data_IF_138794176943
#
_entry.id   IF_138794176943
#
_cell.length_a   1.000
_cell.length_b   1.000
_cell.length_c   1.000
_cell.angle_alpha   90.00
_cell.angle_beta   90.00
_cell.angle_gamma   90.00
#
_symmetry.space_group_name_H-M   'P 1'
#
loop_
_entity.id
_entity.type
_entity.pdbx_description
1 polymer ?
#
# COMPACT_ATOMS: atom_id res chain seq x y z
N UNK A 1 53.48 0.02 29.44
CA UNK A 1 53.03 -0.48 27.92
C UNK A 1 51.59 -0.16 28.47
N UNK A 2 51.04 1.16 27.69
CA UNK A 2 49.20 1.26 27.50
C UNK A 2 49.24 0.94 25.75
N UNK A 3 48.34 0.06 25.46
CA UNK A 3 48.19 -0.24 24.14
C UNK A 3 46.91 0.14 24.16
N UNK A 4 47.27 1.42 24.05
CA UNK A 4 45.53 2.34 23.00
C UNK A 4 45.60 1.45 22.04
N UNK A 5 43.84 0.71 22.19
CA UNK A 5 43.22 0.38 21.09
C UNK A 5 42.42 1.55 20.69
N UNK A 6 43.34 1.71 19.65
CA UNK A 6 42.85 2.22 18.06
C UNK A 6 41.85 2.11 17.64
N UNK A 7 40.45 1.64 18.22
CA UNK A 7 39.11 2.22 17.81
C UNK A 7 38.79 2.76 16.57
N UNK A 8 39.56 2.49 15.50
CA UNK A 8 38.91 3.66 14.19
C UNK A 8 37.34 3.92 14.57
N UNK A 9 37.03 5.12 14.60
CA UNK A 9 36.04 5.55 14.38
C UNK A 9 35.05 5.74 13.33
N UNK A 10 33.63 4.92 13.52
CA UNK A 10 33.12 4.02 12.54
C UNK A 10 33.18 5.02 11.27
N UNK A 11 33.46 4.47 9.91
CA UNK A 11 33.66 5.51 8.71
C UNK A 11 32.41 5.95 8.54
N UNK A 12 31.93 7.12 8.90
CA UNK A 12 30.75 7.73 7.88
C UNK A 12 30.79 8.41 6.68
N UNK A 13 30.12 7.32 5.62
CA UNK A 13 29.93 7.63 4.26
C UNK A 13 28.83 7.22 3.57
N UNK A 14 28.59 7.88 2.42
CA UNK A 14 26.87 8.27 1.67
C UNK A 14 26.08 8.83 3.06
N UNK A 15 26.23 10.20 2.81
CA UNK A 15 24.91 11.12 3.11
C UNK A 15 24.87 10.62 4.57
N UNK A 16 26.05 10.51 5.55
CA UNK A 16 25.48 10.99 6.96
C UNK A 16 25.32 9.61 7.88
N UNK A 17 25.36 8.47 6.89
CA UNK A 17 25.05 7.33 7.53
C UNK A 17 26.40 6.36 7.73
N UNK A 18 26.37 5.07 8.05
CA UNK A 18 27.46 4.39 8.04
C UNK A 18 27.58 3.69 6.83
N UNK A 19 28.77 2.75 6.57
CA UNK A 19 29.45 2.02 5.17
C UNK A 19 28.16 1.17 4.85
N UNK A 20 27.91 0.40 6.29
CA UNK A 20 27.07 -0.76 6.22
C UNK A 20 25.90 -0.55 5.71
N UNK A 21 25.29 0.28 6.70
CA UNK A 21 24.05 0.87 6.59
C UNK A 21 23.96 1.44 5.47
N UNK A 22 24.61 2.28 4.44
CA UNK A 22 24.32 2.98 3.53
C UNK A 22 24.34 1.80 2.20
N UNK A 23 25.31 0.57 2.22
CA UNK A 23 24.77 -0.25 1.07
C UNK A 23 23.70 -1.13 1.52
N UNK A 24 23.07 -1.45 2.57
CA UNK A 24 22.32 -1.94 3.27
C UNK A 24 20.61 -1.47 1.82
N UNK A 25 20.75 0.18 2.15
CA UNK A 25 19.54 0.94 1.89
C UNK A 25 19.85 0.75 0.35
N UNK A 26 21.03 0.92 -0.15
CA UNK A 26 21.24 0.50 -1.60
C UNK A 26 20.96 -0.91 -2.07
N UNK A 27 21.21 -2.10 -1.46
CA UNK A 27 20.72 -3.52 -1.80
C UNK A 27 19.38 -3.14 -1.94
N UNK A 28 18.72 -2.41 -1.01
CA UNK A 28 17.40 -2.78 -0.60
C UNK A 28 16.29 -2.09 -1.74
N UNK A 29 17.11 -1.01 -2.86
CA UNK A 29 16.33 0.05 -3.00
C UNK A 29 16.72 -0.83 -4.79
N UNK A 30 17.81 -2.04 -4.85
CA UNK A 30 17.88 -2.58 -5.72
C UNK A 30 16.81 -4.07 -6.15
N UNK A 31 16.63 -4.68 -4.69
CA UNK A 31 15.28 -5.63 -4.38
C UNK A 31 13.90 -4.66 -5.00
N UNK A 32 13.75 -3.43 -4.85
CA UNK A 32 12.68 -3.07 -4.61
C UNK A 32 12.58 -2.17 -6.36
N UNK A 33 13.71 -2.20 -6.74
CA UNK A 33 13.68 -2.17 -8.07
C UNK A 33 13.56 -3.28 -9.69
N UNK A 34 13.83 -4.07 -8.81
CA UNK A 34 13.35 -5.67 -9.58
C UNK A 34 12.16 -6.09 -9.74
N UNK A 35 11.33 -5.51 -7.85
CA UNK A 35 10.18 -5.86 -7.84
C UNK A 35 9.10 -5.17 -8.46
N UNK A 36 9.86 -3.89 -8.87
CA UNK A 36 8.73 -3.04 -9.78
C UNK A 36 8.87 -3.09 -11.25
N UNK A 37 9.88 -3.71 -11.55
CA UNK A 37 9.76 -3.94 -12.77
C UNK A 37 9.07 -5.53 -13.00
N UNK A 38 8.75 -6.35 -11.85
CA UNK A 38 7.87 -7.77 -12.00
C UNK A 38 6.76 -6.84 -11.92
N UNK A 39 6.53 -6.29 -11.52
CA UNK A 39 4.78 -5.60 -11.19
C UNK A 39 4.34 -4.85 -11.77
N UNK A 40 5.32 -4.00 -12.97
CA UNK A 40 5.17 -3.21 -14.02
C UNK A 40 3.80 -4.29 -15.44
N UNK A 41 4.35 -5.19 -15.20
CA UNK A 41 3.68 -6.61 -15.91
C UNK A 41 1.88 -6.18 -15.33
N UNK A 42 1.63 -6.16 -14.39
CA UNK A 42 0.31 -5.52 -13.94
C UNK A 42 0.03 -4.34 -14.06
N UNK A 43 0.36 -3.67 -14.21
CA UNK A 43 0.48 -2.09 -14.16
C UNK A 43 0.03 -1.80 -16.02
N UNK A 44 0.48 -2.08 -16.38
CA UNK A 44 0.35 -2.54 -17.71
C UNK A 44 -0.94 -3.16 -18.97
N UNK A 45 -1.44 -4.60 -18.15
CA UNK A 45 -2.19 -5.35 -18.09
C UNK A 45 -3.54 -4.59 -17.20
N UNK A 46 -3.52 -4.06 -16.32
CA UNK A 46 -4.28 -4.53 -15.26
C UNK A 46 -4.55 -2.64 -15.10
N UNK A 47 -6.01 -2.60 -15.48
CA UNK A 47 -6.66 -0.93 -15.39
C UNK A 47 -6.12 -1.29 -13.45
N UNK A 48 -6.97 -1.88 -12.79
CA UNK A 48 -7.14 -1.68 -11.21
C UNK A 48 -5.61 -1.61 -10.79
N UNK A 49 -4.40 -1.54 -11.28
CA UNK A 49 -2.87 -1.70 -10.93
C UNK A 49 -2.05 -0.48 -11.94
N UNK A 50 -3.10 0.20 -12.20
CA UNK A 50 -2.05 1.82 -13.09
C UNK A 50 -1.68 2.76 -12.17
N UNK A 51 -2.33 2.53 -10.61
CA UNK A 51 -1.69 3.92 -9.70
C UNK A 51 -0.01 3.18 -9.45
N UNK A 52 -0.20 1.97 -9.94
CA UNK A 52 1.37 1.18 -9.42
C UNK A 52 2.66 1.92 -9.89
N UNK A 53 2.12 2.27 -10.71
CA UNK A 53 3.51 3.62 -11.47
C UNK A 53 3.74 4.31 -10.57
N UNK A 54 3.05 4.99 -9.73
CA UNK A 54 3.58 5.83 -8.71
C UNK A 54 4.36 5.29 -7.22
N UNK A 55 4.05 4.15 -7.38
CA UNK A 55 4.77 3.39 -6.07
C UNK A 55 5.75 3.31 -5.41
N UNK A 56 6.97 3.52 -6.80
CA UNK A 56 8.14 3.69 -6.88
C UNK A 56 8.61 4.82 -6.51
N UNK A 57 8.01 6.26 -7.06
CA UNK A 57 8.17 7.76 -6.74
C UNK A 57 7.54 7.84 -5.25
N UNK A 58 6.54 7.00 -4.32
CA UNK A 58 5.93 7.17 -3.00
C UNK A 58 7.29 6.70 -2.51
N UNK A 59 7.28 5.25 -2.90
CA UNK A 59 8.71 4.82 -2.01
C UNK A 59 9.72 5.80 -1.80
N UNK A 60 10.38 6.63 -2.98
CA UNK A 60 11.86 7.55 -3.15
C UNK A 60 10.88 8.29 -2.39
N UNK A 61 10.07 9.02 -2.27
CA UNK A 61 9.95 10.55 -1.54
C UNK A 61 9.56 10.27 -0.38
N UNK A 62 9.04 8.79 0.79
CA UNK A 62 9.03 8.57 1.76
C UNK A 62 10.47 8.56 2.32
N UNK A 63 11.28 7.86 1.89
CA UNK A 63 12.92 7.63 1.76
C UNK A 63 13.61 8.68 2.28
N UNK A 64 13.49 9.68 1.13
CA UNK A 64 13.94 10.80 0.89
C UNK A 64 13.70 12.30 1.95
N UNK A 65 12.23 11.97 2.31
CA UNK A 65 11.48 13.19 3.62
C UNK A 65 11.97 12.00 4.72
N UNK A 66 12.23 11.15 4.98
CA UNK A 66 12.42 10.76 6.11
C UNK A 66 14.40 9.89 6.34
N UNK A 67 15.35 10.80 5.39
CA UNK A 67 16.16 10.57 5.54
C UNK A 67 17.00 10.99 6.47
N UNK A 68 16.77 12.41 6.86
CA UNK A 68 17.45 13.27 7.67
C UNK A 68 16.98 12.76 9.11
N UNK A 69 15.73 12.20 9.58
CA UNK A 69 15.59 11.49 10.74
C UNK A 69 16.13 9.70 10.63
N UNK A 70 16.77 9.16 9.54
CA UNK A 70 17.56 7.83 9.57
C UNK A 70 18.70 8.10 9.73
N UNK A 71 19.19 9.12 9.27
CA UNK A 71 20.79 9.88 9.93
C UNK A 71 20.13 9.75 11.66
N UNK A 72 19.49 11.13 12.04
CA UNK A 72 19.93 11.13 13.13
C UNK A 72 19.61 9.93 13.92
N UNK A 73 19.24 8.95 13.50
CA UNK A 73 18.73 7.38 14.43
C UNK A 73 19.56 6.78 14.14
N UNK A 74 20.32 6.58 13.26
CA UNK A 74 21.50 5.93 13.03
C UNK A 74 23.28 6.42 13.95
N UNK A 75 22.74 8.05 13.91
CA UNK A 75 23.78 8.25 14.84
C UNK A 75 23.83 8.51 15.89
N UNK A 76 22.42 8.21 16.70
CA UNK A 76 22.29 7.96 18.04
C UNK A 76 22.54 6.90 18.54
N UNK A 77 24.26 6.96 19.38
CA UNK A 77 24.65 5.80 19.78
C UNK A 77 23.81 5.70 21.13
N UNK A 78 23.47 4.67 21.09
CA UNK A 78 22.44 3.34 22.22
C UNK A 78 23.55 2.28 22.51
N UNK A 79 23.90 2.45 23.61
CA UNK A 79 24.27 1.07 24.75
C UNK A 79 23.64 0.92 25.44
N UNK A 80 22.84 0.42 26.14
CA UNK A 80 23.77 -0.94 26.23
C UNK A 80 23.00 -1.94 25.09
N UNK A 81 24.04 -2.97 25.48
CA UNK A 81 24.25 -4.12 25.11
C UNK A 81 23.50 -5.13 26.39
N UNK A 82 22.71 -5.93 26.03
CA UNK A 82 22.51 -6.76 26.71
C UNK A 82 20.99 -6.29 27.82
N UNK A 83 19.97 -5.66 26.59
CA UNK A 83 18.66 -6.09 27.11
C UNK A 83 17.96 -7.38 26.11
N UNK A 84 17.38 -8.07 26.85
CA UNK A 84 16.61 -9.62 26.05
C UNK A 84 15.92 -9.00 24.63
N UNK A 85 15.36 -7.91 24.64
CA UNK A 85 14.64 -7.41 23.71
C UNK A 85 15.46 -7.05 22.11
N UNK A 86 16.77 -6.36 22.40
CA UNK A 86 17.74 -6.11 21.60
C UNK A 86 18.44 -7.62 21.07
N UNK A 87 18.08 -8.67 21.56
CA UNK A 87 18.60 -10.14 21.13
C UNK A 87 17.26 -10.81 20.09
N UNK A 88 16.43 -10.38 21.04
CA UNK A 88 14.81 -10.82 20.16
C UNK A 88 14.84 -9.85 18.70
N UNK A 89 14.92 -9.02 18.79
CA UNK A 89 15.13 -7.93 17.55
C UNK A 89 15.78 -8.40 16.15
N UNK A 90 17.11 -8.92 17.08
CA UNK A 90 18.28 -8.74 16.02
C UNK A 90 18.05 -10.80 15.74
N UNK A 91 17.99 -11.56 16.63
CA UNK A 91 16.78 -12.83 15.78
C UNK A 91 15.72 -12.48 14.99
N UNK A 92 14.47 -12.10 15.11
CA UNK A 92 13.75 -11.00 14.17
C UNK A 92 14.43 -10.64 13.18
N UNK A 93 15.41 -10.00 12.81
CA UNK A 93 15.63 -9.57 11.84
C UNK A 93 16.67 -10.39 10.97
N UNK A 94 17.26 -11.64 11.67
CA UNK A 94 17.74 -12.48 10.55
C UNK A 94 17.03 -13.60 10.18
N UNK A 95 15.96 -13.82 11.24
CA UNK A 95 14.77 -14.64 10.65
C UNK A 95 13.92 -13.73 9.21
N UNK A 96 13.73 -12.39 9.70
CA UNK A 96 13.10 -11.83 8.42
C UNK A 96 14.48 -11.67 7.23
N UNK A 97 15.76 -11.68 7.20
CA UNK A 97 17.00 -11.69 6.24
C UNK A 97 16.91 -13.29 5.28
N UNK A 98 16.82 -14.42 6.65
CA UNK A 98 16.67 -15.58 5.74
C UNK A 98 15.03 -15.93 5.14
N UNK A 99 14.00 -15.58 5.78
CA UNK A 99 12.97 -15.46 5.29
C UNK A 99 12.66 -14.69 3.83
N UNK A 100 12.96 -13.63 3.94
CA UNK A 100 12.68 -12.71 2.49
C UNK A 100 13.92 -13.03 1.48
N UNK A 101 15.01 -13.93 1.64
CA UNK A 101 15.59 -14.57 0.91
C UNK A 101 15.09 -15.90 0.46
N UNK A 102 14.38 -16.36 1.26
CA UNK A 102 13.60 -17.61 0.44
C UNK A 102 12.28 -17.53 -0.21
N UNK A 103 11.90 -16.17 0.07
CA UNK A 103 10.45 -15.86 -0.55
C UNK A 103 11.30 -15.02 -1.61
N UNK A 104 12.21 -14.14 -1.85
CA UNK A 104 12.61 -13.38 -3.11
C UNK A 104 13.09 -14.58 -3.73
N UNK A 105 14.02 -15.69 -3.47
CA UNK A 105 14.27 -16.35 -4.35
C UNK A 105 12.87 -18.03 -5.10
N UNK A 106 12.53 -17.97 -4.36
CA UNK A 106 10.50 -18.63 -4.77
C UNK A 106 10.07 -18.00 -5.51
N UNK A 107 10.06 -16.54 -5.28
CA UNK A 107 9.30 -15.64 -5.94
C UNK A 107 10.10 -15.66 -7.55
N UNK A 108 11.59 -15.32 -7.81
CA UNK A 108 12.55 -15.40 -8.64
C UNK A 108 12.34 -16.82 -9.72
N UNK A 109 12.26 -18.20 -8.53
CA UNK A 109 12.29 -19.20 -9.39
C UNK A 109 11.00 -19.28 -10.10
N UNK A 110 9.84 -18.94 -9.76
CA UNK A 110 8.37 -18.70 -9.73
C UNK A 110 8.14 -17.61 -11.11
N UNK A 111 8.65 -16.69 -11.04
CA UNK A 111 8.71 -15.92 -12.21
C UNK A 111 9.73 -16.78 -13.75
N UNK A 112 10.92 -17.36 -13.44
CA UNK A 112 11.64 -17.58 -14.43
C UNK A 112 10.80 -19.24 -14.77
N UNK A 113 9.98 -19.43 -14.01
CA UNK A 113 9.35 -21.07 -14.32
C UNK A 113 7.79 -20.76 -15.65
N UNK A 114 7.52 -19.34 -14.96
CA UNK A 114 6.04 -19.29 -15.34
C UNK A 114 5.35 -18.16 -15.56
N UNK A 115 6.53 -16.79 -15.78
CA UNK A 115 6.79 -16.04 -15.93
C UNK A 115 5.99 -14.95 -14.58
N UNK A 116 5.64 -13.52 -15.22
CA UNK A 116 4.45 -13.19 -14.33
C UNK A 116 3.30 -13.67 -13.49
N UNK A 117 3.42 -14.04 -12.01
CA UNK A 117 2.46 -14.70 -12.03
C UNK A 117 1.90 -13.90 -10.72
N UNK A 118 0.86 -14.39 -9.64
CA UNK A 118 0.21 -13.95 -8.73
C UNK A 118 1.31 -14.46 -7.38
N UNK A 119 1.79 -15.69 -7.73
CA UNK A 119 2.76 -15.95 -6.24
C UNK A 119 3.71 -15.64 -6.45
N UNK A 120 4.30 -15.24 -7.65
CA UNK A 120 5.75 -14.53 -7.98
C UNK A 120 5.71 -13.43 -7.59
N UNK A 121 4.83 -12.70 -7.67
CA UNK A 121 4.40 -11.21 -7.48
C UNK A 121 4.43 -10.82 -5.98
N UNK A 122 3.39 -11.62 -5.08
CA UNK A 122 3.52 -11.92 -3.43
C UNK A 122 4.91 -12.44 -3.06
N UNK A 123 5.28 -13.19 -3.53
CA UNK A 123 6.69 -14.27 -2.92
C UNK A 123 7.86 -13.01 -3.08
N UNK A 124 7.83 -12.01 -4.47
CA UNK A 124 8.89 -11.22 -4.51
C UNK A 124 8.36 -10.12 -3.60
N UNK A 125 7.56 -9.35 -3.59
CA UNK A 125 7.02 -8.23 -2.35
C UNK A 125 7.25 -8.81 -1.18
N UNK A 126 6.88 -9.73 -0.44
CA UNK A 126 7.16 -10.80 0.96
C UNK A 126 8.87 -10.31 0.93
N UNK A 127 9.89 -10.72 0.17
CA UNK A 127 11.11 -11.39 0.30
C UNK A 127 11.81 -9.83 0.13
N UNK A 128 11.25 -8.84 -0.65
CA UNK A 128 11.80 -7.45 -0.80
C UNK A 128 11.33 -6.59 0.70
N UNK A 129 10.34 -6.78 1.55
CA UNK A 129 10.46 -6.50 2.14
C UNK A 129 11.11 -7.21 3.45
N UNK A 130 11.15 -8.15 3.82
CA UNK A 130 11.70 -9.10 4.86
C UNK A 130 13.49 -8.92 4.44
N UNK A 131 13.78 -9.18 2.94
CA UNK A 131 15.32 -8.59 3.21
C UNK A 131 15.60 -7.08 3.67
N UNK A 132 14.61 -6.24 3.13
CA UNK A 132 14.99 -4.37 3.27
C UNK A 132 14.69 -4.35 4.59
N UNK A 133 13.71 -4.80 5.38
CA UNK A 133 13.73 -4.47 6.58
C UNK A 133 14.79 -5.54 7.66
N UNK A 134 15.22 -6.62 7.26
CA UNK A 134 16.17 -7.45 8.03
C UNK A 134 17.47 -6.53 8.05
N UNK A 135 17.86 -6.45 6.70
CA UNK A 135 19.49 -6.18 6.62
C UNK A 135 19.88 -4.61 6.71
N UNK A 136 18.51 -3.83 6.63
CA UNK A 136 19.06 -2.41 7.54
C UNK A 136 18.63 -2.69 8.85
N UNK A 137 17.68 -3.64 9.83
CA UNK A 137 17.91 -3.64 11.39
C UNK A 137 19.18 -3.98 11.83
N UNK A 138 19.64 -5.08 10.62
CA UNK A 138 21.32 -5.78 11.40
C UNK A 138 22.39 -4.71 10.96
N UNK A 139 22.18 -4.21 9.88
CA UNK A 139 23.58 -3.23 9.82
C UNK A 139 23.65 -1.75 10.38
N UNK A 140 22.05 -1.26 10.78
CA UNK A 140 22.06 -0.66 11.93
C UNK A 140 22.59 -1.08 13.31
N UNK A 141 22.60 -2.37 13.60
CA UNK A 141 22.96 -2.90 14.82
C UNK A 141 24.02 -3.00 14.79
N UNK A 142 24.57 -3.19 13.71
CA UNK A 142 26.29 -3.09 13.73
C UNK A 142 27.15 -2.49 13.45
N UNK A 143 26.38 -1.06 13.51
CA UNK A 143 27.22 0.30 13.35
C UNK A 143 26.66 0.91 14.24
N UNK A 144 26.06 0.00 15.88
CA UNK A 144 26.34 1.46 17.27
C UNK A 144 24.77 1.56 17.37
N UNK A 145 23.65 1.77 16.63
CA UNK A 145 22.69 2.19 16.34
C UNK A 145 21.61 1.41 16.80
N UNK A 146 19.94 1.77 17.33
CA UNK A 146 19.10 0.94 17.90
C UNK A 146 18.59 0.78 16.21
N UNK A 147 18.30 -0.58 15.91
CA UNK A 147 18.19 -1.12 14.23
C UNK A 147 16.51 -0.98 14.05
N UNK A 148 15.95 -1.31 14.98
CA UNK A 148 14.41 -0.92 15.14
C UNK A 148 13.74 0.74 15.37
N UNK A 149 14.84 1.60 15.55
CA UNK A 149 14.34 2.85 15.08
C UNK A 149 14.62 3.22 13.82
N UNK A 150 15.81 2.92 13.18
CA UNK A 150 15.82 2.74 11.45
C UNK A 150 14.97 1.93 10.56
N UNK A 151 14.50 0.72 11.12
CA UNK A 151 13.80 -0.13 10.36
C UNK A 151 12.17 0.55 10.03
N UNK A 152 11.76 1.26 11.48
CA UNK A 152 10.69 1.65 11.06
C UNK A 152 10.30 2.38 10.30
N UNK A 153 11.45 3.90 10.34
CA UNK A 153 11.36 4.43 9.15
C UNK A 153 11.11 4.02 7.56
N UNK A 154 11.83 3.07 7.44
CA UNK A 154 11.67 2.20 6.02
C UNK A 154 10.05 1.16 6.33
N UNK A 155 9.54 1.06 7.39
CA UNK A 155 8.48 -0.01 7.15
C UNK A 155 7.38 0.55 5.81
N UNK A 156 7.22 1.60 5.48
CA UNK A 156 6.21 2.00 4.47
C UNK A 156 6.88 1.58 3.23
N UNK A 157 8.11 1.84 2.96
CA UNK A 157 8.79 1.69 1.42
C UNK A 157 9.22 0.02 1.66
N UNK A 158 9.35 -0.59 2.12
CA UNK A 158 9.10 -1.93 2.22
C UNK A 158 8.13 -2.69 1.94
N UNK A 159 7.38 -2.32 2.65
CA UNK A 159 6.01 -3.00 2.47
C UNK A 159 4.69 -2.52 1.48
N UNK A 160 4.93 -0.98 0.85
CA UNK A 160 4.00 -0.36 -0.10
C UNK A 160 3.98 -1.88 -1.45
N UNK A 161 4.91 -2.61 -1.88
CA UNK A 161 5.16 -3.65 -2.98
C UNK A 161 3.76 -4.17 -3.06
N UNK A 162 3.70 -4.99 -1.54
CA UNK A 162 2.46 -5.56 -1.51
C UNK A 162 0.94 -5.37 -2.12
N UNK A 163 0.94 -4.15 -2.07
CA UNK A 163 -0.55 -3.41 -2.52
C UNK A 163 -0.51 -3.18 -4.21
N UNK A 164 1.00 -3.07 -4.45
CA UNK A 164 1.41 -2.55 -6.10
C UNK A 164 0.60 -3.76 -6.96
N UNK A 165 0.85 -4.76 -6.23
CA UNK A 165 0.30 -5.91 -7.51
C UNK A 165 -0.56 -6.96 -6.80
N UNK A 166 -1.32 -7.52 -7.64
CA UNK A 166 -2.22 -8.65 -7.32
C UNK A 166 -1.71 -9.92 -6.42
N UNK A 167 -2.18 -10.00 -5.41
CA UNK A 167 -1.27 -11.15 -4.42
C UNK A 167 -1.78 -12.33 -4.42
N UNK A 168 -3.20 -12.55 -4.32
CA UNK A 168 -3.97 -13.62 -4.08
C UNK A 168 -5.22 -13.50 -5.13
N UNK A 169 -5.23 -14.23 -6.20
CA UNK A 169 -6.30 -14.26 -7.20
C UNK A 169 -7.76 -14.90 -6.59
N UNK A 170 -7.60 -15.74 -5.85
CA UNK A 170 -8.99 -16.25 -5.30
C UNK A 170 -9.46 -15.40 -4.40
N UNK A 171 -8.55 -15.09 -3.40
CA UNK A 171 -9.56 -14.00 -2.48
C UNK A 171 -9.77 -13.33 -2.85
N UNK A 172 -8.98 -12.22 -3.45
CA UNK A 172 -9.03 -10.62 -4.44
C UNK A 172 -10.53 -11.26 -5.49
N UNK A 173 -10.23 -11.98 -6.22
CA UNK A 173 -11.79 -12.03 -7.23
C UNK A 173 -13.08 -12.65 -6.10
N UNK A 174 -12.85 -13.52 -5.01
CA UNK A 174 -14.20 -14.00 -4.55
C UNK A 174 -14.43 -13.11 -3.42
N UNK A 175 -13.89 -11.63 -2.99
CA UNK A 175 -14.46 -10.48 -2.34
C UNK A 175 -14.87 -9.47 -3.34
N UNK A 176 -14.26 -9.56 -4.40
CA UNK A 176 -14.75 -8.92 -5.49
C UNK A 176 -16.36 -8.87 -5.99
N UNK A 177 -16.42 -10.41 -6.22
CA UNK A 177 -17.73 -10.80 -6.83
C UNK A 177 -18.73 -10.62 -5.53
N UNK A 178 -18.22 -10.73 -4.16
CA UNK A 178 -19.30 -10.62 -3.11
C UNK A 178 -19.42 -9.40 -2.85
N UNK A 179 -18.65 -8.43 -3.00
CA UNK A 179 -19.20 -7.33 -2.69
C UNK A 179 -19.93 -6.49 -4.02
N UNK A 180 -19.58 -6.35 -5.15
CA UNK A 180 -20.11 -6.25 -6.52
C UNK A 180 -21.71 -6.91 -6.45
N UNK A 181 -21.63 -8.39 -6.21
CA UNK A 181 -23.26 -8.41 -5.56
C UNK A 181 -23.73 -7.73 -4.58
N UNK A 182 -22.91 -7.61 -3.63
CA UNK A 182 -24.00 -6.57 -2.53
C UNK A 182 -23.96 -5.11 -2.75
N UNK A 183 -23.24 -4.46 -3.59
CA UNK A 183 -23.60 -2.78 -4.36
C UNK A 183 -24.69 -2.99 -5.54
N UNK A 184 -25.00 -4.35 -6.10
CA UNK A 184 -26.10 -4.45 -7.75
C UNK A 184 -27.55 -4.76 -6.65
N UNK A 185 -27.02 -5.06 -5.21
CA UNK A 185 -28.75 -5.95 -4.89
C UNK A 185 -29.10 -4.67 -4.16
N UNK A 186 -27.97 -3.39 -3.86
CA UNK A 186 -28.45 -2.39 -3.09
C UNK A 186 -29.31 -1.67 -4.23
N UNK A 187 -28.23 -1.14 -5.47
CA UNK A 187 -28.65 -0.73 -6.73
C UNK A 187 -29.98 -1.03 -7.40
N UNK A 188 -30.46 -2.21 -7.38
CA UNK A 188 -31.51 -2.73 -7.29
C UNK A 188 -32.89 -2.25 -6.66
N UNK A 189 -32.32 -2.48 -5.14
CA UNK A 189 -33.45 -2.11 -4.38
C UNK A 189 -33.93 -0.47 -4.19
N UNK A 190 -32.57 0.14 -4.46
CA UNK A 190 -33.08 1.82 -4.46
C UNK A 190 -34.13 1.83 -6.05
N UNK A 191 -33.79 1.22 -6.87
CA UNK A 191 -34.50 1.78 -8.35
C UNK A 191 -35.90 1.01 -7.94
N UNK A 192 -36.09 -0.38 -7.85
CA UNK A 192 -37.08 -1.20 -7.18
C UNK A 192 -38.18 0.13 -6.73
N UNK A 193 -37.44 0.35 -5.75
CA UNK A 193 -38.33 1.03 -4.08
C UNK A 193 -38.69 2.71 -5.21
N UNK A 194 -37.92 2.64 -6.09
CA UNK A 194 -38.56 3.96 -6.91
C UNK A 194 -39.71 3.76 -8.09
N UNK A 195 -40.27 2.67 -8.37
CA UNK A 195 -41.37 2.08 -9.30
C UNK A 195 -40.74 2.27 -10.43
N UNK A 196 -39.12 2.26 -10.75
CA UNK A 196 -38.74 1.85 -11.92
C UNK A 196 -38.89 0.38 -12.23
N UNK A 197 -38.18 0.34 -13.74
CA UNK A 197 -38.65 -1.35 -14.41
C UNK A 197 -37.46 -1.63 -13.89
N UNK A 198 -36.86 -2.60 -13.22
CA UNK A 198 -35.19 -3.37 -13.38
C UNK A 198 -35.22 -4.77 -12.43
N UNK A 199 -34.31 -5.54 -13.75
CA UNK A 199 -34.39 -6.59 -12.85
C UNK A 199 -32.63 -6.76 -12.84
N UNK A 200 -32.35 -8.14 -11.54
CA UNK A 200 -31.20 -8.68 -11.34
C UNK A 200 -30.61 -9.23 -11.79
N UNK A 201 -30.05 -10.09 -12.66
CA UNK A 201 -29.72 -11.10 -13.47
C UNK A 201 -27.92 -11.32 -12.53
N UNK A 202 -27.88 -11.69 -11.28
CA UNK A 202 -26.60 -11.83 -11.14
C UNK A 202 -25.57 -10.63 -10.67
N UNK A 203 -24.89 -10.48 -11.44
CA UNK A 203 -24.09 -9.30 -11.66
C UNK A 203 -24.52 -8.18 -12.33
N UNK A 204 -25.75 -8.57 -13.20
CA UNK A 204 -26.02 -7.48 -14.78
C UNK A 204 -27.21 -6.51 -14.11
N UNK A 205 -27.89 -5.47 -14.03
CA UNK A 205 -28.95 -4.90 -14.31
C UNK A 205 -29.60 -4.86 -15.32
N UNK A 206 -30.62 -5.74 -15.48
CA UNK A 206 -31.38 -5.51 -16.84
C UNK A 206 -32.25 -4.28 -16.82
N UNK A 207 -32.18 -3.10 -17.47
CA UNK A 207 -33.32 -2.28 -18.13
C UNK A 207 -33.66 -2.04 -19.05
N UNK A 208 -34.96 -1.31 -19.21
CA UNK A 208 -35.95 -1.67 -20.75
C UNK A 208 -35.20 -0.40 -21.19
N UNK A 209 -34.14 0.19 -21.57
CA UNK A 209 -32.96 0.28 -22.28
C UNK A 209 -31.51 -0.67 -22.64
N UNK A 210 -31.66 -1.45 -21.88
CA UNK A 210 -30.92 -2.60 -22.03
C UNK A 210 -30.07 -3.06 -20.80
N UNK A 211 -28.73 -3.88 -20.53
CA UNK A 211 -28.42 -4.13 -20.03
C UNK A 211 -27.09 -3.57 -19.49
N UNK A 212 -26.95 -3.08 -17.63
CA UNK A 212 -26.05 -2.66 -17.23
C UNK A 212 -25.35 -3.55 -16.14
N UNK A 213 -23.67 -4.51 -16.83
CA UNK A 213 -23.08 -4.95 -16.31
C UNK A 213 -22.52 -3.99 -15.23
N UNK A 214 -23.07 -4.29 -13.79
CA UNK A 214 -22.84 -3.45 -12.88
C UNK A 214 -20.82 -4.26 -12.75
N UNK A 215 -20.81 -5.25 -13.31
CA UNK A 215 -19.30 -5.87 -13.30
C UNK A 215 -18.24 -5.41 -14.56
N UNK A 216 -18.75 -4.79 -15.34
CA UNK A 216 -18.03 -4.24 -16.26
C UNK A 216 -18.37 -2.56 -16.36
N UNK A 217 -19.02 -1.89 -15.55
CA UNK A 217 -19.28 -0.56 -15.06
C UNK A 217 -18.99 -0.50 -13.78
N UNK A 218 -18.14 -1.44 -13.13
CA UNK A 218 -17.72 -0.88 -11.54
C UNK A 218 -16.31 -1.95 -11.45
N UNK A 219 -15.33 -1.21 -11.84
CA UNK A 219 -13.79 -1.35 -11.67
C UNK A 219 -13.64 -1.58 -9.73
N UNK A 220 -14.59 -1.97 -9.04
CA UNK A 220 -14.67 -1.54 -7.57
C UNK A 220 -13.44 -2.35 -7.05
N UNK A 221 -12.68 -2.68 -7.50
CA UNK A 221 -10.75 -3.16 -6.92
C UNK A 221 -10.39 -2.00 -7.44
N UNK A 222 -10.29 -1.43 -8.79
CA UNK A 222 -9.10 -0.04 -9.12
C UNK A 222 -9.71 0.80 -8.03
N UNK A 223 -10.69 1.12 -7.39
CA UNK A 223 -10.76 2.31 -6.56
C UNK A 223 -10.34 2.04 -5.20
N UNK A 224 -10.54 0.75 -4.96
CA UNK A 224 -10.24 -0.20 -3.69
C UNK A 224 -9.01 0.03 -3.27
N UNK A 225 -8.06 -0.59 -4.44
CA UNK A 225 -6.50 -0.59 -4.14
C UNK A 225 -5.86 0.48 -4.06
N UNK A 226 -6.34 1.45 -5.52
CA UNK A 226 -5.72 2.73 -5.34
C UNK A 226 -6.39 3.21 -4.11
N UNK A 227 -7.31 3.78 -2.88
CA UNK A 227 -7.96 3.82 -1.91
C UNK A 227 -6.53 3.64 -0.73
N UNK A 228 -6.70 2.34 -0.71
CA UNK A 228 -5.79 1.63 0.09
C UNK A 228 -4.09 1.95 0.46
N UNK A 229 -3.67 2.50 -1.17
CA UNK A 229 -2.38 2.47 -1.60
C UNK A 229 -2.87 3.95 -0.95
N UNK A 230 -3.50 5.27 -1.38
CA UNK A 230 -3.56 6.49 -0.92
C UNK A 230 -3.68 6.64 0.69
N UNK A 231 -4.48 6.09 1.32
CA UNK A 231 -4.84 5.63 2.79
C UNK A 231 -3.19 4.81 3.22
N UNK A 232 -2.81 4.15 3.16
CA UNK A 232 -1.47 4.02 3.73
C UNK A 232 -0.23 4.93 3.38
N UNK A 233 -0.25 5.71 2.16
CA UNK A 233 0.94 6.76 2.23
C UNK A 233 0.54 7.66 2.94
N UNK A 234 -0.84 8.39 3.02
CA UNK A 234 -0.97 9.65 4.14
C UNK A 234 -1.03 9.15 5.61
N UNK A 235 -1.54 7.48 5.88
CA UNK A 235 -0.97 7.38 7.01
C UNK A 235 0.40 7.30 7.97
N UNK A 236 1.46 7.12 6.46
CA UNK A 236 2.93 7.07 6.14
C UNK A 236 3.33 8.51 6.76
N UNK A 237 2.75 9.20 5.97
CA UNK A 237 2.92 10.32 6.43
C UNK A 237 2.64 11.62 7.11
N UNK A 238 1.41 11.40 7.54
CA UNK A 238 0.39 12.36 8.44
C UNK A 238 0.94 11.83 9.56
N UNK A 239 1.25 10.81 10.24
CA UNK A 239 0.83 10.33 11.14
C UNK A 239 2.33 9.53 11.66
N UNK A 240 2.35 9.42 13.02
CA UNK A 240 3.28 8.57 14.21
C UNK A 240 2.19 7.45 14.50
N UNK A 241 0.91 7.44 14.98
CA UNK A 241 0.84 6.60 15.99
C UNK A 241 -0.13 5.53 15.37
N UNK A 242 -0.14 4.42 15.75
CA UNK A 242 -0.75 3.08 14.21
C UNK A 242 -2.03 3.18 14.68
N UNK A 243 -2.47 3.32 15.70
CA UNK A 243 -4.11 3.88 15.26
C UNK A 243 -4.94 4.47 14.52
N UNK A 244 -4.15 6.07 14.20
CA UNK A 244 -4.54 7.05 13.11
C UNK A 244 -4.34 6.25 11.99
N UNK A 245 -3.37 5.62 11.40
CA UNK A 245 -2.58 4.92 10.38
C UNK A 245 -3.95 3.84 9.61
N UNK A 246 -4.49 2.67 10.94
CA UNK A 246 -5.46 1.94 10.86
C UNK A 246 -6.80 2.07 10.52
N UNK A 247 -6.80 3.68 11.21
CA UNK A 247 -8.12 4.48 11.55
C UNK A 247 -8.31 5.01 9.73
N UNK A 248 -7.12 5.41 8.98
CA UNK A 248 -7.32 6.52 7.85
C UNK A 248 -7.49 4.74 6.89
N UNK A 249 -6.58 3.96 7.01
CA UNK A 249 -6.79 2.50 6.30
C UNK A 249 -8.44 2.02 6.15
N UNK A 250 -9.11 2.12 7.11
CA UNK A 250 -10.17 1.24 7.06
C UNK A 250 -11.43 2.55 7.00
N UNK A 251 -10.85 3.84 7.01
CA UNK A 251 -11.50 4.87 6.27
C UNK A 251 -11.59 4.82 4.71
N UNK A 252 -10.29 4.82 4.36
CA UNK A 252 -10.24 4.36 2.99
C UNK A 252 -10.80 3.46 2.51
N UNK A 253 -10.96 2.20 2.73
CA UNK A 253 -11.65 1.26 2.21
C UNK A 253 -13.17 1.60 2.41
N UNK A 254 -13.53 1.91 3.50
CA UNK A 254 -15.13 2.77 3.94
C UNK A 254 -15.64 3.41 2.46
N UNK A 255 -14.19 4.36 1.99
CA UNK A 255 -14.94 5.79 1.28
C UNK A 255 -14.54 4.99 -0.07
N UNK A 256 -13.84 3.83 -0.86
CA UNK A 256 -14.12 3.08 -1.71
C UNK A 256 -15.30 2.65 -1.74
N UNK A 257 -15.89 1.87 -0.79
CA UNK A 257 -16.86 1.08 -1.34
C UNK A 257 -18.33 2.18 -1.59
N UNK A 258 -18.21 2.78 -0.20
CA UNK A 258 -19.25 3.74 -0.68
C UNK A 258 -19.56 5.27 -1.82
N UNK A 259 -18.11 5.68 -2.36
CA UNK A 259 -18.17 6.06 -3.46
C UNK A 259 -17.95 5.39 -4.94
N UNK A 260 -17.91 3.91 -4.48
CA UNK A 260 -18.01 2.71 -5.81
C UNK A 260 -19.95 2.24 -6.00
N UNK A 261 -20.62 2.41 -4.77
CA UNK A 261 -22.10 2.44 -4.39
C UNK A 261 -22.88 3.79 -5.69
N UNK A 262 -22.08 5.32 -4.68
CA UNK A 262 -22.67 6.34 -5.69
C UNK A 262 -22.01 6.52 -6.88
N UNK A 263 -21.27 5.72 -7.55
CA UNK A 263 -21.05 5.58 -8.97
C UNK A 263 -21.54 4.82 -9.67
N UNK A 264 -22.50 3.46 -9.16
CA UNK A 264 -23.28 2.62 -9.18
C UNK A 264 -24.63 3.42 -9.34
N UNK A 265 -24.71 3.47 -8.33
CA UNK A 265 -26.40 4.24 -8.60
C UNK A 265 -26.93 5.38 -9.52
N UNK A 266 -25.49 6.13 -9.50
CA UNK A 266 -25.03 7.20 -10.86
C UNK A 266 -25.00 7.03 -12.14
N UNK A 267 -24.53 5.81 -12.56
CA UNK A 267 -23.86 5.33 -13.57
C UNK A 267 -25.10 4.37 -14.28
N UNK A 268 -26.03 3.16 -13.21
CA UNK A 268 -27.05 3.23 -13.42
C UNK A 268 -28.35 4.11 -13.75
N UNK A 269 -28.47 5.09 -12.69
CA UNK A 269 -29.75 5.98 -13.86
C UNK A 269 -29.62 7.13 -14.71
N UNK A 270 -27.96 6.69 -15.25
CA UNK A 270 -27.80 7.82 -16.43
C UNK A 270 -28.04 6.87 -17.39
N UNK A 271 -28.09 5.35 -17.12
CA UNK A 271 -27.87 4.23 -18.09
C UNK A 271 -29.27 4.28 -18.58
N UNK A 272 -30.32 4.10 -17.74
CA UNK A 272 -31.77 4.24 -17.52
C UNK A 272 -32.18 5.39 -18.45
N UNK A 273 -31.91 6.64 -18.19
CA UNK A 273 -32.32 7.16 -19.16
C UNK A 273 -31.91 7.74 -20.30
N UNK A 274 -30.15 7.27 -20.46
CA UNK A 274 -30.05 7.47 -22.33
C UNK A 274 -29.42 6.46 -22.81
N UNK A 275 -29.57 4.92 -22.11
CA UNK A 275 -28.75 3.82 -22.83
C UNK A 275 -27.40 3.22 -22.39
N UNK A 276 -27.08 1.89 -22.23
CA UNK A 276 -26.39 1.62 -21.72
C UNK A 276 -25.07 1.96 -22.29
N UNK A 277 -25.09 2.66 -24.03
CA UNK A 277 -24.14 2.92 -24.55
C UNK A 277 -23.44 4.17 -24.03
N UNK A 278 -24.47 5.31 -23.44
CA UNK A 278 -24.05 6.30 -22.98
C UNK A 278 -22.70 6.37 -21.56
N UNK A 279 -23.02 5.14 -20.53
CA UNK A 279 -21.70 4.86 -19.69
C UNK A 279 -20.73 4.14 -20.38
N UNK A 280 -20.52 3.68 -21.85
CA UNK A 280 -19.29 3.14 -22.16
C UNK A 280 -18.43 4.48 -22.83
N UNK A 281 -16.76 4.03 -22.52
CA UNK A 281 -15.77 4.62 -22.64
C UNK A 281 -15.47 5.80 -21.87
N UNK A 282 -15.11 7.19 -22.55
CA UNK A 282 -14.83 8.26 -21.65
C UNK A 282 -15.70 8.43 -20.39
N UNK A 283 -16.69 8.79 -20.54
CA UNK A 283 -17.29 8.52 -19.58
C UNK A 283 -17.46 8.00 -18.25
N UNK A 284 -16.90 6.69 -18.32
CA UNK A 284 -16.92 5.44 -17.34
C UNK A 284 -15.84 5.77 -16.47
N UNK A 285 -14.33 6.70 -17.54
CA UNK A 285 -13.18 6.41 -16.86
C UNK A 285 -13.16 7.82 -15.83
N UNK A 286 -13.86 8.82 -16.69
CA UNK A 286 -13.70 10.07 -15.50
C UNK A 286 -15.13 9.39 -14.37
N UNK A 287 -16.06 9.13 -14.36
CA UNK A 287 -16.42 9.10 -13.02
C UNK A 287 -15.94 7.95 -12.05
N UNK A 288 -14.65 7.25 -12.78
CA UNK A 288 -13.68 6.20 -12.05
C UNK A 288 -12.44 7.22 -10.94
N UNK A 289 -12.08 7.89 -12.22
CA UNK A 289 -11.27 9.07 -11.42
C UNK A 289 -12.11 10.16 -10.51
N UNK A 290 -13.44 10.60 -10.62
CA UNK A 290 -14.06 11.61 -9.63
C UNK A 290 -14.10 10.54 -8.13
N UNK A 291 -14.46 9.01 -8.58
CA UNK A 291 -14.22 8.58 -7.04
C UNK A 291 -12.94 8.64 -6.57
N UNK A 292 -11.75 8.60 -7.12
CA UNK A 292 -10.18 8.72 -6.64
C UNK A 292 -9.97 9.84 -5.90
N UNK A 293 -10.59 11.14 -7.07
CA UNK A 293 -10.47 12.35 -6.35
C UNK A 293 -11.49 13.09 -5.03
N UNK A 294 -12.84 12.33 -5.09
CA UNK A 294 -13.60 12.58 -3.99
C UNK A 294 -12.37 11.82 -3.17
N UNK A 295 -12.72 10.74 -2.76
CA UNK A 295 -12.06 9.41 -1.64
C UNK A 295 -10.63 10.16 -1.21
N UNK A 296 -9.73 11.04 -2.18
CA UNK A 296 -8.30 11.43 -1.81
C UNK A 296 -8.84 12.79 -1.00
N UNK A 297 -9.51 13.44 -1.27
CA UNK A 297 -10.28 15.02 -0.88
C UNK A 297 -10.90 14.53 0.59
N UNK A 298 -11.59 13.41 0.97
CA UNK A 298 -12.22 12.93 1.87
C UNK A 298 -11.02 12.43 3.08
N UNK A 299 -10.14 11.86 2.79
CA UNK A 299 -8.63 11.25 3.37
C UNK A 299 -8.07 12.45 4.20
N UNK A 300 -7.87 13.34 3.01
CA UNK A 300 -7.39 14.58 3.41
C UNK A 300 -8.02 15.08 4.25
N UNK A 301 -9.09 15.34 4.81
CA UNK A 301 -10.05 16.15 5.70
C UNK A 301 -9.88 15.17 7.00
N UNK A 302 -9.58 14.05 6.46
CA UNK A 302 -10.07 12.91 7.58
C UNK A 302 -8.71 13.31 8.67
N UNK A 303 -7.60 13.65 7.59
CA UNK A 303 -5.90 13.89 8.12
C UNK A 303 -6.15 15.00 9.16
N UNK A 304 -6.94 15.88 8.59
CA UNK A 304 -6.94 17.42 9.45
C UNK A 304 -7.50 17.15 10.83
N UNK A 305 -8.58 16.55 11.01
CA UNK A 305 -9.26 15.83 11.92
C UNK A 305 -8.83 15.32 13.26
N UNK A 306 -7.86 14.19 12.58
CA UNK A 306 -7.28 13.13 13.41
C UNK A 306 -6.35 13.83 13.83
N UNK A 307 -5.97 15.00 13.27
CA UNK A 307 -4.64 15.99 13.86
C UNK A 307 -5.40 17.12 14.83
N UNK A 308 -6.69 17.37 15.09
CA UNK A 308 -6.92 18.15 15.41
C UNK A 308 -6.92 18.22 17.35
N UNK A 309 -6.06 18.70 17.82
CA UNK A 309 -6.14 18.53 19.16
C UNK A 309 -7.20 19.81 19.81
N UNK A 310 -8.16 18.74 20.80
CA UNK A 310 -9.05 19.44 21.04
C UNK A 310 -8.29 20.42 22.90
N UNK A 311 -7.99 21.26 22.68
CA UNK A 311 -7.77 21.99 23.73
C UNK A 311 -8.74 22.44 24.51
N UNK A 312 -8.97 21.42 25.57
CA UNK A 312 -10.11 21.88 26.95
C UNK A 312 -9.29 22.92 27.61
N UNK A 313 -10.03 24.36 27.49
CA UNK A 313 -9.25 24.98 28.61
C UNK A 313 -9.85 24.22 29.70
N UNK A 314 -9.22 24.13 30.59
CA UNK A 314 -9.54 23.75 32.01
C UNK A 314 -10.19 25.05 32.69
N UNK A 315 -11.29 25.35 32.59
CA UNK A 315 -11.86 26.55 33.33
C UNK A 315 -11.24 26.48 35.18
N UNK A 316 -10.64 27.41 35.26
CA UNK A 316 -10.25 27.51 36.64
C UNK A 316 -11.34 27.98 37.61
#
# INVERSE_FOLDING_TARGET
MRTESNALAPRKTIAGVGVSLGYAVMVAIGFMAFTAWNHSHWWLLKDDYVFGWLVPFFAGYVIYERWPQVVAAATKSRVPEDSGRGMLMRIGAWLSVLGGTAFFLFGSLTLAAAGASYPASLALSLGTAGMALGLITLTAYSEGADGWAVARLFVFPALVWLVSAPMISLIENALSLFLLGKITSVVFFVFESLGMAIEQQGHVLVLPTGEVGVAEACSGIRSLMGCLFAGSFLGAMCFEQLWKKITLLVAATAFALVMNLVRSLFLTGWAYQYGPQAIEGRFHDWTGFGVIGVTTIGLLGLTQVLNWKVSFRSAK
#
